data_IF_511648323528
#
_entry.id   IF_511648323528
#
_cell.length_a   1.000
_cell.length_b   1.000
_cell.length_c   1.000
_cell.angle_alpha   90.00
_cell.angle_beta   90.00
_cell.angle_gamma   90.00
#
_symmetry.space_group_name_H-M   'P 1'
#
loop_
_entity.id
_entity.type
_entity.pdbx_description
1 polymer ?
#
# COMPACT_ATOMS: atom_id res chain seq x y z
N UNK A 1 -7.10 -7.47 25.52
CA UNK A 1 -7.09 -8.31 24.19
C UNK A 1 -7.63 -6.99 23.82
N UNK A 2 -6.79 -6.66 22.60
CA UNK A 2 -6.67 -5.69 21.42
C UNK A 2 -7.57 -6.59 20.73
N UNK A 3 -8.80 -5.74 20.61
CA UNK A 3 -10.06 -6.35 19.39
C UNK A 3 -9.76 -6.47 18.17
N UNK A 4 -9.32 -7.54 17.22
CA UNK A 4 -9.06 -7.44 15.78
C UNK A 4 -10.74 -6.81 14.93
N UNK A 5 -10.94 -6.45 15.60
CA UNK A 5 -12.49 -5.57 14.56
C UNK A 5 -12.22 -4.47 14.71
N UNK A 6 -11.17 -3.40 15.43
CA UNK A 6 -10.75 -2.00 14.19
C UNK A 6 -10.43 -2.42 13.42
N UNK A 7 -10.16 -3.65 12.79
CA UNK A 7 -9.54 -3.81 11.71
C UNK A 7 -10.15 -4.03 10.55
N UNK A 8 -11.41 -3.59 10.13
CA UNK A 8 -12.62 -3.67 8.87
C UNK A 8 -12.77 -2.89 8.20
N UNK A 9 -11.65 -1.21 8.48
CA UNK A 9 -12.06 -0.53 7.52
C UNK A 9 -10.08 -0.03 7.81
N UNK A 10 -9.14 -0.92 8.14
CA UNK A 10 -7.77 -0.25 8.25
C UNK A 10 -7.17 -0.30 6.94
N UNK A 11 -7.71 -0.79 6.01
CA UNK A 11 -6.92 -0.22 4.65
C UNK A 11 -8.19 -0.10 3.66
N UNK A 12 -9.33 0.56 4.08
CA UNK A 12 -10.50 1.01 3.26
C UNK A 12 -9.68 1.35 1.80
N UNK A 13 -10.47 1.23 0.19
CA UNK A 13 -10.13 2.05 -0.95
C UNK A 13 -9.76 3.14 -0.92
N UNK A 14 -9.92 4.18 0.41
CA UNK A 14 -9.14 5.41 0.30
C UNK A 14 -7.88 5.97 0.86
N UNK A 15 -7.35 7.23 0.04
CA UNK A 15 -6.09 7.37 0.75
C UNK A 15 -6.00 8.28 2.05
N UNK A 16 -4.59 7.44 2.85
CA UNK A 16 -4.32 7.69 4.05
C UNK A 16 -3.92 9.18 3.44
N UNK A 17 -4.44 10.28 4.62
CA UNK A 17 -3.80 11.60 4.93
C UNK A 17 -2.05 11.97 4.63
N UNK A 18 -1.65 10.67 5.65
CA UNK A 18 -0.06 10.55 6.14
C UNK A 18 0.44 9.38 5.57
N UNK A 19 1.31 8.92 4.42
CA UNK A 19 2.11 7.43 4.61
C UNK A 19 3.10 7.31 4.68
N UNK A 20 3.98 6.84 5.55
CA UNK A 20 4.99 6.32 5.64
C UNK A 20 5.66 5.18 4.95
N UNK A 21 6.73 4.90 4.38
CA UNK A 21 7.00 3.57 4.07
C UNK A 21 6.89 2.66 4.39
N UNK A 22 6.95 2.69 5.76
CA UNK A 22 6.60 1.02 6.28
C UNK A 22 4.76 0.82 6.02
N UNK A 23 4.21 2.11 6.20
CA UNK A 23 2.38 1.54 6.10
C UNK A 23 2.90 1.51 4.55
N UNK A 24 3.38 1.90 3.84
CA UNK A 24 3.10 1.68 2.31
C UNK A 24 3.37 0.28 1.96
N UNK A 25 4.66 -0.49 2.92
CA UNK A 25 4.69 -1.97 2.61
C UNK A 25 3.73 -2.93 3.23
N UNK A 26 3.38 -2.47 4.08
CA UNK A 26 2.34 -3.19 4.67
C UNK A 26 0.85 -3.06 4.18
N UNK A 27 0.77 -1.90 3.05
CA UNK A 27 -0.69 -1.28 2.12
C UNK A 27 -0.20 -2.50 0.73
N UNK A 28 0.79 -2.48 0.58
CA UNK A 28 1.93 -3.20 -1.20
C UNK A 28 1.47 -4.61 -0.30
N UNK A 29 1.19 -5.45 0.95
CA UNK A 29 1.26 -6.52 1.28
C UNK A 29 -0.36 -7.08 1.36
N UNK A 30 -1.23 -6.23 2.07
CA UNK A 30 -2.03 -6.59 2.74
C UNK A 30 -3.20 -6.91 1.12
N UNK A 31 -3.06 -5.93 0.37
CA UNK A 31 -3.86 -5.26 -0.99
C UNK A 31 -3.33 -5.95 -2.43
N UNK A 32 -2.61 -7.22 -1.83
CA UNK A 32 -1.60 -7.86 -2.81
C UNK A 32 -2.69 -8.74 -3.80
N UNK A 33 -3.86 -9.23 -3.06
CA UNK A 33 -5.25 -10.11 -3.46
C UNK A 33 -6.25 -8.90 -3.82
N UNK A 34 -6.27 -7.71 -3.75
CA UNK A 34 -7.37 -6.50 -3.89
C UNK A 34 -7.99 -6.65 -5.44
N UNK A 35 -9.18 -7.11 -5.23
CA UNK A 35 -9.70 -7.29 -6.59
C UNK A 35 -10.00 -5.98 -7.13
N UNK A 36 -10.06 -4.92 -6.20
CA UNK A 36 -10.42 -3.44 -7.00
C UNK A 36 -9.50 -3.22 -7.73
N UNK A 37 -9.89 -3.11 -9.03
CA UNK A 37 -8.66 -2.70 -10.22
C UNK A 37 -7.74 -1.24 -9.91
N UNK A 38 -8.93 -0.20 -9.72
CA UNK A 38 -8.21 0.82 -9.20
C UNK A 38 -8.61 1.51 -7.54
N UNK A 39 -7.53 0.95 -6.77
CA UNK A 39 -7.52 0.65 -5.64
C UNK A 39 -7.04 2.04 -5.23
N UNK A 40 -7.06 3.14 -4.66
CA UNK A 40 -6.54 4.81 -4.36
C UNK A 40 -5.48 4.33 -3.59
N UNK A 41 -5.30 3.37 -2.41
CA UNK A 41 -4.48 3.45 -1.26
C UNK A 41 -3.45 2.60 -2.02
N UNK A 42 -3.28 1.42 -2.85
CA UNK A 42 -2.21 1.01 -3.10
C UNK A 42 -1.73 1.57 -3.98
N UNK A 43 -2.24 2.81 -5.27
CA UNK A 43 -1.49 3.39 -6.05
C UNK A 43 -0.84 4.33 -4.94
N UNK A 44 -1.51 5.07 -3.68
CA UNK A 44 -0.50 5.65 -3.41
C UNK A 44 0.57 4.73 -2.63
N UNK A 45 0.75 3.94 -1.84
CA UNK A 45 1.44 3.41 -1.63
C UNK A 45 2.64 2.81 -2.35
N UNK A 46 2.16 3.05 -4.20
CA UNK A 46 3.42 2.27 -4.82
C UNK A 46 4.24 3.92 -4.64
N UNK A 47 3.18 4.87 -4.90
CA UNK A 47 3.83 6.01 -5.26
C UNK A 47 4.97 6.48 -4.01
N UNK A 48 4.42 6.12 -2.79
CA UNK A 48 4.97 6.43 -1.76
C UNK A 48 6.51 5.70 -1.47
N UNK A 49 6.12 4.66 -2.16
CA UNK A 49 7.32 3.51 -2.62
C UNK A 49 8.35 3.40 -3.47
N UNK A 50 7.77 4.38 -4.49
CA UNK A 50 9.27 4.25 -5.38
C UNK A 50 9.83 6.25 -5.02
N UNK A 51 9.21 6.71 -4.48
CA UNK A 51 9.73 8.08 -3.98
C UNK A 51 10.69 8.13 -2.92
N UNK A 52 10.66 6.75 -1.58
CA UNK A 52 11.32 6.37 -0.86
C UNK A 52 12.34 5.71 -1.78
N UNK A 53 12.47 5.50 -2.98
CA UNK A 53 13.73 4.63 -3.90
C UNK A 53 13.20 2.81 -3.16
N UNK A 54 12.39 2.71 -2.37
CA UNK A 54 12.39 1.56 -1.79
C UNK A 54 11.47 0.49 -2.34
N UNK A 55 11.22 0.86 -3.79
CA UNK A 55 10.47 0.28 -4.75
C UNK A 55 11.25 0.81 -6.15
N UNK A 56 11.44 -0.84 -6.54
CA UNK A 56 11.95 -0.57 -7.91
C UNK A 56 10.98 -0.72 -8.79
N UNK A 57 10.31 0.22 -9.69
CA UNK A 57 9.28 -0.20 -10.73
C UNK A 57 9.80 -1.62 -11.29
N UNK A 58 8.54 -2.59 -11.15
CA UNK A 58 8.93 -3.97 -11.98
C UNK A 58 9.30 -4.05 -13.56
N UNK A 59 9.12 -2.62 -14.00
CA UNK A 59 9.08 -2.08 -15.43
C UNK A 59 11.05 -2.24 -15.76
N UNK A 60 11.80 -1.74 -14.44
CA UNK A 60 12.99 -1.40 -14.55
C UNK A 60 13.57 -2.88 -15.21
N UNK A 61 14.52 -2.76 -16.41
CA UNK A 61 15.18 -4.23 -16.66
C UNK A 61 16.56 -4.42 -15.61
N UNK A 62 15.96 -4.95 -14.56
CA UNK A 62 17.49 -5.69 -13.79
C UNK A 62 18.37 -6.06 -14.80
N UNK A 63 19.55 -5.06 -15.08
CA UNK A 63 20.78 -5.44 -15.76
C UNK A 63 22.02 -6.04 -15.04
#
# INVERSE_FOLDING_TARGET
MITESMLEPLLGHARLPVMDVTTAHLVMQKHRHCLTTNCPIRHQAKIRLVQAKRMVPADWPHM
#
